data_IF_690502390300
#
_entry.id   IF_690502390300
#
_cell.length_a   1.000
_cell.length_b   1.000
_cell.length_c   1.000
_cell.angle_alpha   90.00
_cell.angle_beta   90.00
_cell.angle_gamma   90.00
#
_symmetry.space_group_name_H-M   'P 1'
#
loop_
_entity.id
_entity.type
_entity.pdbx_description
1 polymer ?
#
# COMPACT_ATOMS: atom_id res chain seq x y z
N UNK A 1 -7.73 -21.83 20.33
CA UNK A 1 -8.72 -21.74 18.93
C UNK A 1 -9.36 -20.92 18.39
N UNK A 2 -8.11 -20.33 17.23
CA UNK A 2 -9.04 -18.87 16.59
C UNK A 2 -9.17 -19.12 15.81
N UNK A 3 -10.33 -18.89 15.32
CA UNK A 3 -11.65 -18.81 14.62
C UNK A 3 -11.46 -17.46 13.71
N UNK A 4 -10.42 -17.62 12.98
CA UNK A 4 -10.50 -16.90 11.39
C UNK A 4 -11.66 -16.15 11.54
N UNK A 5 -12.84 -15.21 11.36
CA UNK A 5 -13.74 -14.52 10.76
C UNK A 5 -14.00 -14.62 9.46
N UNK A 6 -15.54 -14.83 8.99
CA UNK A 6 -15.45 -14.75 7.84
C UNK A 6 -15.00 -13.74 6.82
N UNK A 7 -14.87 -12.64 7.15
CA UNK A 7 -14.40 -11.35 6.90
C UNK A 7 -13.04 -11.33 6.23
N UNK A 8 -12.29 -11.82 7.47
CA UNK A 8 -10.89 -11.82 6.89
C UNK A 8 -10.39 -12.91 5.89
N UNK A 9 -10.99 -14.19 6.58
CA UNK A 9 -10.78 -14.60 4.87
C UNK A 9 -10.89 -14.48 3.67
N UNK A 10 -12.05 -13.68 3.11
CA UNK A 10 -12.77 -12.39 2.74
C UNK A 10 -11.71 -11.93 2.01
N UNK A 11 -10.99 -10.79 3.01
CA UNK A 11 -10.14 -9.75 2.38
C UNK A 11 -8.56 -10.44 2.43
N UNK A 12 -8.21 -11.93 2.92
CA UNK A 12 -7.55 -12.58 2.36
C UNK A 12 -7.31 -13.03 0.94
N UNK A 13 -8.28 -13.38 0.56
CA UNK A 13 -8.56 -13.92 -0.50
C UNK A 13 -8.58 -12.97 -1.86
N UNK A 14 -9.48 -11.52 -1.79
CA UNK A 14 -9.32 -10.20 -2.87
C UNK A 14 -7.51 -9.89 -2.71
N UNK A 15 -7.20 -9.89 -1.39
CA UNK A 15 -5.48 -9.21 -1.38
C UNK A 15 -4.66 -10.45 -2.34
N UNK A 16 -5.04 -11.41 -2.28
CA UNK A 16 -4.43 -12.45 -3.05
C UNK A 16 -4.62 -12.48 -4.61
N UNK A 17 -5.98 -12.27 -4.43
CA UNK A 17 -6.84 -12.62 -6.47
C UNK A 17 -6.17 -11.29 -6.68
N UNK A 18 -6.02 -10.13 -6.35
CA UNK A 18 -5.19 -8.73 -6.63
C UNK A 18 -3.74 -8.48 -7.09
N UNK A 19 -2.90 -9.35 -6.02
CA UNK A 19 -1.84 -9.41 -6.46
C UNK A 19 -1.40 -10.48 -7.61
N UNK A 20 -2.19 -11.69 -7.24
CA UNK A 20 -2.24 -12.37 -9.22
C UNK A 20 -2.30 -11.60 -10.37
N UNK A 21 -3.17 -10.69 -10.18
CA UNK A 21 -3.56 -9.64 -11.27
C UNK A 21 -2.25 -8.82 -11.26
N UNK A 22 -1.28 -8.94 -11.11
CA UNK A 22 -0.29 -7.79 -10.88
C UNK A 22 -0.78 -6.73 -9.82
N UNK A 23 -1.67 -6.38 -9.80
CA UNK A 23 -2.27 -5.48 -8.75
C UNK A 23 -1.87 -5.10 -7.27
N UNK A 24 -1.35 -3.90 -6.72
CA UNK A 24 -1.03 -3.53 -5.66
C UNK A 24 -2.24 -3.73 -4.52
N UNK A 25 -2.47 -4.07 -3.82
CA UNK A 25 -3.07 -4.38 -2.76
C UNK A 25 -2.89 -3.79 -0.78
N UNK A 26 -4.06 -3.44 -0.52
CA UNK A 26 -3.86 -2.83 0.85
C UNK A 26 -4.05 -3.58 2.13
N UNK A 27 -3.25 -3.85 3.12
CA UNK A 27 -3.07 -4.49 3.71
C UNK A 27 -3.18 -3.41 5.35
N UNK A 28 -4.12 -3.35 6.10
CA UNK A 28 -3.89 -2.33 7.55
C UNK A 28 -2.72 -3.16 8.72
N UNK A 29 -2.30 -2.70 9.02
CA UNK A 29 -1.18 -3.58 10.29
C UNK A 29 -0.65 -2.22 11.25
N UNK A 30 -0.65 -2.83 12.48
CA UNK A 30 -0.59 -2.03 13.46
C UNK A 30 1.08 -1.89 13.46
N UNK A 31 1.68 -2.56 13.13
CA UNK A 31 3.27 -2.63 13.39
C UNK A 31 3.84 -3.14 11.51
N UNK A 32 4.72 -2.25 10.60
CA UNK A 32 5.58 -2.58 9.62
C UNK A 32 6.34 -3.85 9.72
N UNK A 33 5.78 -4.85 8.60
CA UNK A 33 6.61 -6.36 8.91
C UNK A 33 8.31 -5.79 8.56
N UNK A 34 9.29 -7.36 8.81
CA UNK A 34 10.41 -6.73 8.38
C UNK A 34 10.56 -7.48 7.08
N UNK A 35 9.55 -7.80 6.13
CA UNK A 35 9.53 -7.89 5.34
C UNK A 35 8.49 -7.54 4.23
N UNK A 36 8.46 -6.59 3.38
CA UNK A 36 7.26 -6.28 2.84
C UNK A 36 7.29 -7.39 1.29
N UNK A 37 5.83 -7.66 1.29
CA UNK A 37 5.42 -8.33 0.99
C UNK A 37 5.18 -8.12 -0.72
N UNK A 38 5.71 -8.25 -1.84
CA UNK A 38 5.71 -7.87 -3.44
C UNK A 38 4.06 -7.28 -3.48
N UNK A 39 3.94 -6.61 -4.32
CA UNK A 39 2.46 -5.67 -4.44
C UNK A 39 1.34 -5.45 -3.69
N UNK A 40 2.16 -4.66 -2.25
CA UNK A 40 1.33 -4.91 -0.59
C UNK A 40 1.55 -3.55 -0.61
N UNK A 41 0.81 -2.78 -0.22
CA UNK A 41 0.57 -2.05 0.22
C UNK A 41 0.07 -1.97 1.91
N UNK A 42 1.20 -1.74 2.89
CA UNK A 42 1.19 -1.91 4.22
C UNK A 42 0.38 -0.42 4.83
N UNK A 43 -0.43 -0.64 4.67
CA UNK A 43 -1.05 0.97 5.92
C UNK A 43 -0.92 0.59 7.26
N UNK A 44 -0.06 1.13 8.13
CA UNK A 44 0.56 1.42 9.47
C UNK A 44 0.19 2.06 10.24
N UNK A 45 -0.78 1.89 10.87
CA UNK A 45 -1.28 2.74 12.11
C UNK A 45 -2.50 1.89 12.67
N UNK A 46 -2.80 2.44 13.54
CA UNK A 46 -4.09 1.59 14.48
C UNK A 46 -5.02 2.72 14.99
N UNK A 47 -6.20 1.53 15.90
CA UNK A 47 -7.46 2.96 15.97
C UNK A 47 -7.76 3.90 15.38
N UNK A 48 -7.61 3.16 14.00
CA UNK A 48 -8.23 3.49 12.41
C UNK A 48 -7.65 5.37 12.06
N UNK A 49 -6.29 5.60 12.86
CA UNK A 49 -5.44 5.90 12.10
C UNK A 49 -4.49 5.61 11.39
N UNK A 50 -3.87 6.50 10.62
CA UNK A 50 -3.03 6.06 9.63
C UNK A 50 -1.92 7.08 9.53
N UNK A 51 -0.91 6.15 9.90
CA UNK A 51 0.31 6.95 10.06
C UNK A 51 1.24 7.04 8.68
N UNK A 52 1.36 5.63 8.21
CA UNK A 52 1.87 5.95 7.01
C UNK A 52 2.06 4.71 6.01
N UNK A 53 2.29 4.69 4.73
CA UNK A 53 1.99 3.76 3.60
C UNK A 53 3.51 2.99 3.27
N UNK A 54 3.74 1.97 4.02
CA UNK A 54 5.00 1.51 3.76
C UNK A 54 4.77 0.42 2.17
N UNK A 55 5.99 0.36 1.01
CA UNK A 55 5.85 -0.65 0.08
C UNK A 55 6.90 -0.77 -0.43
N UNK A 56 7.56 -1.71 -1.67
CA UNK A 56 8.74 -1.82 -2.14
C UNK A 56 7.94 -0.89 -3.68
N UNK A 57 9.42 -0.14 -3.91
CA UNK A 57 9.50 0.46 -4.64
C UNK A 57 8.98 -0.14 -6.29
N UNK A 58 8.04 0.04 -7.09
CA UNK A 58 7.55 -0.68 -8.21
C UNK A 58 8.35 -0.67 -9.48
N UNK A 59 9.64 0.63 -9.23
CA UNK A 59 10.42 -0.07 -10.72
C UNK A 59 10.97 -1.17 -10.65
N UNK A 60 11.20 -1.87 -9.25
CA UNK A 60 12.00 -2.80 -8.89
C UNK A 60 14.11 -3.02 -8.28
N UNK A 61 13.79 -1.48 -8.41
CA UNK A 61 15.31 -0.90 -7.61
C UNK A 61 15.56 -1.57 -6.33
N UNK A 62 14.36 -2.54 -5.58
CA UNK A 62 14.28 -2.87 -4.26
C UNK A 62 14.81 -2.00 -2.91
N UNK A 63 14.25 -1.10 -3.17
CA UNK A 63 13.70 0.38 -2.14
C UNK A 63 12.61 0.37 -1.66
N UNK A 64 12.22 0.19 -0.60
CA UNK A 64 11.04 0.48 0.25
C UNK A 64 10.66 2.28 0.20
N UNK A 65 9.57 2.29 -0.56
CA UNK A 65 8.79 3.81 -0.11
C UNK A 65 8.20 3.79 0.67
N UNK A 66 8.10 4.65 1.77
CA UNK A 66 7.34 5.45 3.42
C UNK A 66 6.26 6.58 2.93
N UNK A 67 5.77 6.86 2.78
CA UNK A 67 4.45 7.82 2.71
C UNK A 67 3.72 8.55 3.85
N UNK A 68 3.51 9.51 4.23
CA UNK A 68 3.16 10.06 5.44
C UNK A 68 1.37 9.81 4.77
N UNK A 69 0.37 9.28 5.86
CA UNK A 69 -0.87 9.40 5.69
C UNK A 69 -1.19 10.59 6.57
N UNK A 70 -0.36 11.12 7.42
CA UNK A 70 -1.09 11.88 8.69
C UNK A 70 -1.90 12.79 8.05
N UNK A 71 -2.61 13.80 8.18
CA UNK A 71 -3.68 14.85 7.89
C UNK A 71 -2.86 16.49 8.09
N UNK A 72 -2.24 16.69 6.76
CA UNK A 72 -1.71 17.95 7.40
C UNK A 72 -0.14 18.00 7.27
N UNK A 73 0.31 16.37 7.06
CA UNK A 73 1.81 16.74 6.59
C UNK A 73 2.30 16.65 5.23
N UNK A 74 3.47 17.06 4.84
CA UNK A 74 4.00 17.83 3.88
C UNK A 74 5.48 17.13 3.44
N UNK A 75 5.42 16.02 2.37
CA UNK A 75 4.64 15.96 1.39
C UNK A 75 3.58 14.73 2.81
N UNK A 76 2.76 14.88 1.57
CA UNK A 76 1.39 13.95 2.66
C UNK A 76 0.46 13.22 1.35
N UNK A 77 -0.17 12.00 1.64
CA UNK A 77 -0.80 11.52 0.82
C UNK A 77 -2.03 11.15 1.77
N UNK A 78 -2.79 10.45 0.72
CA UNK A 78 -3.94 9.88 0.85
C UNK A 78 -4.43 8.57 0.23
N UNK A 79 -4.89 7.63 1.01
CA UNK A 79 -4.61 6.09 0.57
C UNK A 79 -6.00 5.92 0.92
N UNK A 80 -6.77 4.97 -0.16
CA UNK A 80 -8.30 4.78 -0.92
C UNK A 80 -8.01 3.30 -0.95
N UNK A 81 -8.07 2.51 0.10
CA UNK A 81 -8.45 0.98 -0.02
C UNK A 81 -9.67 0.83 -1.31
N UNK A 82 -9.96 -0.02 -1.83
CA UNK A 82 -10.92 -0.36 -2.50
C UNK A 82 -11.56 -1.31 -2.48
N UNK A 83 -13.07 -2.14 -2.66
CA UNK A 83 -13.21 -3.17 -2.00
C UNK A 83 -13.23 -4.63 -2.98
N UNK A 84 -12.15 -4.28 -3.79
CA UNK A 84 -11.43 -5.55 -4.74
C UNK A 84 -10.11 -5.78 -3.64
N UNK A 85 -9.52 -5.07 -2.55
CA UNK A 85 -8.58 -5.37 -2.51
C UNK A 85 -7.49 -3.79 -2.62
N UNK A 86 -7.65 -3.72 -3.91
CA UNK A 86 -6.78 -2.71 -4.53
C UNK A 86 -6.20 -1.11 -3.69
N UNK A 87 -5.11 -0.75 -3.94
CA UNK A 87 -4.97 0.75 -3.42
C UNK A 87 -4.80 1.71 -4.36
N UNK A 88 -5.27 2.90 -3.64
CA UNK A 88 -4.93 3.94 -4.80
C UNK A 88 -3.79 5.09 -3.58
N UNK A 89 -3.33 5.80 -4.44
CA UNK A 89 -2.71 6.64 -3.56
C UNK A 89 -2.72 7.96 -4.20
N UNK A 90 -3.11 9.24 -3.56
CA UNK A 90 -2.94 10.74 -3.86
C UNK A 90 -1.94 11.72 -2.87
N UNK A 91 -1.28 12.41 -3.33
CA UNK A 91 -1.20 12.75 -4.89
C UNK A 91 -0.08 11.47 -5.35
N UNK A 92 0.79 11.57 -6.49
CA UNK A 92 1.44 11.29 -7.11
C UNK A 92 2.81 10.50 -6.24
N UNK A 93 3.10 9.39 -6.87
CA UNK A 93 4.81 9.45 -5.63
C UNK A 93 5.65 9.63 -6.44
N UNK A 94 6.28 10.75 -6.42
CA UNK A 94 7.78 11.24 -6.77
C UNK A 94 8.59 11.35 -5.35
N UNK A 95 9.91 9.95 -6.18
CA UNK A 95 11.00 10.31 -5.24
C UNK A 95 11.85 10.96 -5.74
N UNK A 96 12.63 12.14 -4.79
CA UNK A 96 13.41 13.09 -5.23
C UNK A 96 15.05 12.79 -5.24
N UNK A 97 15.50 11.57 -4.41
CA UNK A 97 16.60 10.55 -4.33
C UNK A 97 16.14 9.01 -4.26
N UNK A 98 17.41 8.37 -5.05
CA UNK A 98 17.47 7.12 -5.27
C UNK A 98 17.16 7.15 -6.60
N UNK A 99 16.20 5.89 -6.68
CA UNK A 99 15.62 5.39 -7.92
C UNK A 99 15.30 6.68 -8.83
N UNK A 100 14.51 7.91 -8.43
CA UNK A 100 13.91 8.82 -8.89
C UNK A 100 12.42 8.59 -9.56
N UNK A 101 11.86 7.52 -9.02
CA UNK A 101 10.59 7.02 -9.67
C UNK A 101 9.32 8.16 -9.65
N UNK A 102 8.95 8.49 -10.44
CA UNK A 102 7.65 9.12 -11.01
C UNK A 102 6.28 8.46 -11.26
N UNK A 103 5.23 7.94 -10.51
CA UNK A 103 4.46 7.12 -10.71
C UNK A 103 2.97 7.42 -10.09
N UNK A 104 2.06 7.50 -10.30
CA UNK A 104 0.15 7.37 -9.96
C UNK A 104 -0.11 5.89 -9.36
N UNK A 105 -0.34 5.68 -8.42
CA UNK A 105 -1.02 4.26 -7.95
C UNK A 105 -2.44 4.15 -7.98
N UNK A 106 -3.13 4.01 -8.63
CA UNK A 106 -4.71 4.09 -9.27
C UNK A 106 -5.05 2.88 -9.09
N UNK A 107 -5.95 2.12 -8.16
CA UNK A 107 -6.84 0.61 -8.28
C UNK A 107 -5.67 -0.54 -8.35
N UNK A 108 -4.39 -0.42 -7.59
CA UNK A 108 -3.29 -1.33 -7.56
C UNK A 108 -2.62 -1.12 -8.77
N UNK A 109 -3.13 -0.10 -9.80
CA UNK A 109 -2.10 -0.27 -11.01
C UNK A 109 -0.94 0.65 -10.79
N UNK A 110 -0.34 0.71 -11.28
CA UNK A 110 1.13 1.84 -11.73
C UNK A 110 0.85 2.35 -12.90
N UNK A 111 0.85 3.93 -12.81
CA UNK A 111 0.81 4.48 -13.99
C UNK A 111 1.85 5.62 -14.10
N UNK A 112 2.83 4.91 -14.88
CA UNK A 112 4.37 5.94 -14.98
C UNK A 112 3.82 7.21 -15.48
N UNK A 113 4.88 8.46 -14.99
CA UNK A 113 4.63 9.82 -15.84
C UNK A 113 5.81 10.04 -16.84
#
# INVERSE_FOLDING_TARGET
MTGFSLLSKLRAALTWVARRRGRHAAVSVGEEPDVLASRTVYVVGEDGHQWYAAFDCPCGCGETIKLSLIPGDRPGWKLRQHWDGTASLAPSVWRKVGCESHFWLRKGKVDWC
#
